data_IF_851331513764
#
_entry.id   IF_851331513764
#
_cell.length_a   1.000
_cell.length_b   1.000
_cell.length_c   1.000
_cell.angle_alpha   90.00
_cell.angle_beta   90.00
_cell.angle_gamma   90.00
#
_symmetry.space_group_name_H-M   'P 1'
#
loop_
_entity.id
_entity.type
_entity.pdbx_description
1 polymer ?
#
# COMPACT_ATOMS: atom_id res chain seq x y z
N UNK A 1 -20.66 10.83 -1.22
CA UNK A 1 -19.48 10.17 -1.89
C UNK A 1 -18.58 10.49 -1.13
N UNK A 2 -18.44 9.58 0.02
CA UNK A 2 -17.58 9.58 1.61
C UNK A 2 -16.39 8.50 1.56
N UNK A 3 -16.48 8.15 0.72
CA UNK A 3 -15.46 6.92 0.57
C UNK A 3 -14.05 6.49 0.34
N UNK A 4 -14.36 7.88 -0.40
CA UNK A 4 -12.73 8.18 -1.39
C UNK A 4 -12.33 9.43 -1.65
N UNK A 5 -11.62 9.86 -0.20
CA UNK A 5 -10.72 11.39 0.01
C UNK A 5 -9.59 10.70 -0.51
N UNK A 6 -9.20 10.77 -1.68
CA UNK A 6 -8.32 9.99 -2.06
C UNK A 6 -7.15 11.16 -2.06
N UNK A 7 -7.38 12.51 -2.18
CA UNK A 7 -6.25 13.84 -2.13
C UNK A 7 -6.96 14.54 -0.89
N UNK A 8 -6.44 14.06 0.58
CA UNK A 8 -6.75 15.01 1.51
C UNK A 8 -5.67 16.28 1.49
N UNK A 9 -5.65 17.30 0.95
CA UNK A 9 -4.89 18.50 1.33
C UNK A 9 -4.41 19.53 2.27
N UNK A 10 -5.88 19.14 3.37
CA UNK A 10 -6.10 19.84 4.44
C UNK A 10 -4.70 19.48 5.41
N UNK A 11 -4.27 20.44 5.83
CA UNK A 11 -2.71 20.54 6.49
C UNK A 11 -3.14 19.75 7.56
N UNK A 12 -4.11 19.95 8.57
CA UNK A 12 -4.41 19.65 10.05
C UNK A 12 -4.52 18.25 9.81
N UNK A 13 -5.47 17.50 8.93
CA UNK A 13 -5.55 15.94 8.99
C UNK A 13 -4.57 14.94 9.82
N UNK A 14 -4.35 14.12 10.14
CA UNK A 14 -3.64 13.09 10.34
C UNK A 14 -3.27 12.24 8.84
N UNK A 15 -4.40 12.10 8.14
CA UNK A 15 -4.33 11.93 6.65
C UNK A 15 -3.84 12.41 5.61
N UNK A 16 -2.44 13.95 5.44
CA UNK A 16 -2.56 14.21 4.59
C UNK A 16 -1.87 14.06 3.95
N UNK A 17 -2.63 14.34 2.66
CA UNK A 17 -1.64 13.75 1.38
C UNK A 17 0.09 13.80 1.21
N UNK A 18 0.29 14.46 2.09
CA UNK A 18 1.88 15.19 1.72
C UNK A 18 2.74 14.16 3.16
N UNK A 19 2.01 14.02 4.27
CA UNK A 19 2.38 12.38 5.04
C UNK A 19 2.25 11.01 5.08
N UNK A 20 1.27 11.05 3.80
CA UNK A 20 1.16 9.13 3.25
C UNK A 20 2.05 9.46 2.14
N UNK A 21 2.30 10.69 1.61
CA UNK A 21 3.06 10.54 0.16
C UNK A 21 4.79 10.03 0.78
N UNK A 22 4.88 11.48 1.83
CA UNK A 22 6.61 10.91 2.46
C UNK A 22 6.61 9.43 3.45
N UNK A 23 5.23 9.30 3.78
CA UNK A 23 5.67 7.68 4.40
C UNK A 23 5.83 6.69 3.31
N UNK A 24 4.92 6.72 2.37
CA UNK A 24 5.16 5.63 1.06
C UNK A 24 6.37 5.99 0.63
N UNK A 25 7.20 6.91 0.71
CA UNK A 25 8.70 6.71 -0.24
C UNK A 25 9.62 6.04 0.83
N UNK A 26 9.51 6.78 2.17
CA UNK A 26 10.33 5.96 3.54
C UNK A 26 10.00 4.03 3.69
N UNK A 27 8.83 3.85 3.21
CA UNK A 27 8.20 2.45 3.21
C UNK A 27 9.20 2.00 2.14
N UNK A 28 9.35 2.26 1.07
CA UNK A 28 10.06 2.25 -0.41
C UNK A 28 11.48 1.85 0.04
N UNK A 29 11.99 2.97 0.65
CA UNK A 29 13.36 3.46 0.54
C UNK A 29 13.64 1.89 1.67
N UNK A 30 13.47 1.77 2.86
CA UNK A 30 13.51 0.55 4.07
C UNK A 30 13.63 -0.60 2.98
N UNK A 31 12.37 -0.55 2.22
CA UNK A 31 12.31 -2.31 1.36
C UNK A 31 13.53 -2.71 0.68
N UNK A 32 13.85 -1.21 -0.15
CA UNK A 32 15.40 -1.82 -0.82
C UNK A 32 16.40 -1.41 -0.37
N UNK A 33 16.48 -0.78 0.58
CA UNK A 33 17.53 0.24 1.04
C UNK A 33 18.12 -0.56 2.28
N UNK A 34 17.34 -1.04 3.07
CA UNK A 34 17.44 -1.33 4.61
C UNK A 34 17.57 -3.03 4.71
N UNK A 35 16.66 -3.44 4.04
CA UNK A 35 16.55 -5.19 3.10
C UNK A 35 17.82 -5.38 2.34
N UNK A 36 19.14 -6.39 3.17
CA UNK A 36 20.16 -6.90 2.89
C UNK A 36 20.00 -7.53 1.87
N UNK A 37 18.91 -8.62 1.76
CA UNK A 37 18.40 -9.57 0.50
C UNK A 37 18.14 -8.84 -0.71
N UNK A 38 17.30 -7.81 -0.66
CA UNK A 38 16.93 -6.51 -1.98
C UNK A 38 18.13 -5.92 -2.13
N UNK A 39 18.95 -5.23 -1.49
CA UNK A 39 19.77 -4.73 -1.61
C UNK A 39 20.98 -5.20 -2.92
N UNK A 40 21.00 -6.54 -2.33
CA UNK A 40 22.59 -7.27 -2.67
C UNK A 40 21.69 -8.42 -4.39
N UNK A 41 20.41 -8.34 -4.44
CA UNK A 41 19.55 -8.56 -5.48
C UNK A 41 20.18 -7.26 -6.98
N UNK A 42 19.75 -5.98 -6.41
CA UNK A 42 19.89 -5.07 -7.04
C UNK A 42 21.25 -4.61 -7.64
N UNK A 43 22.04 -4.51 -6.62
CA UNK A 43 23.52 -4.94 -7.02
C UNK A 43 24.28 -5.87 -7.65
N UNK A 44 23.69 -7.06 -7.97
CA UNK A 44 24.75 -8.18 -8.43
C UNK A 44 24.00 -8.21 -10.33
N UNK A 45 22.97 -6.94 -10.66
CA UNK A 45 22.74 -6.57 -11.66
C UNK A 45 23.99 -5.92 -12.77
N UNK A 46 24.13 -6.00 -13.75
CA UNK A 46 25.82 -5.89 -14.79
C UNK A 46 25.20 -4.36 -14.98
N UNK A 47 24.25 -3.71 -14.98
CA UNK A 47 23.76 -2.00 -14.93
C UNK A 47 23.00 -2.24 -14.13
N UNK A 48 22.87 -0.74 -14.03
CA UNK A 48 21.97 0.47 -13.06
C UNK A 48 20.90 0.37 -13.70
N UNK A 49 20.44 0.48 -14.69
CA UNK A 49 19.75 0.66 -15.34
C UNK A 49 18.29 -0.96 -15.34
N UNK A 50 19.49 -1.96 -15.62
CA UNK A 50 18.67 -2.95 -15.57
C UNK A 50 17.86 -3.78 -13.91
N UNK A 51 19.13 -3.57 -12.93
CA UNK A 51 18.43 -3.14 -11.73
C UNK A 51 16.84 -2.36 -10.90
N UNK A 52 17.21 -1.09 -11.87
CA UNK A 52 15.96 -0.02 -11.51
C UNK A 52 14.48 -0.49 -12.04
N UNK A 53 14.86 -1.30 -13.68
CA UNK A 53 13.52 -1.76 -14.25
C UNK A 53 13.08 -2.93 -13.35
N UNK A 54 13.79 -4.16 -12.44
CA UNK A 54 13.36 -4.95 -11.93
C UNK A 54 12.73 -4.89 -10.60
N UNK A 55 13.24 -3.68 -10.05
CA UNK A 55 12.48 -3.23 -8.89
C UNK A 55 11.35 -2.45 -9.14
N UNK A 56 11.41 -1.42 -9.91
CA UNK A 56 9.87 -1.04 -10.22
C UNK A 56 9.35 -2.13 -11.26
N UNK A 57 9.81 -3.17 -11.96
CA UNK A 57 8.56 -4.07 -12.12
C UNK A 57 7.93 -4.94 -10.96
N UNK A 58 8.69 -5.30 -10.24
CA UNK A 58 8.76 -5.77 -8.68
C UNK A 58 7.22 -4.81 -7.67
N UNK A 59 7.93 -3.15 -8.01
CA UNK A 59 6.94 -2.44 -7.11
C UNK A 59 5.57 -2.96 -8.02
N UNK A 60 5.42 -2.35 -8.89
CA UNK A 60 4.19 -2.51 -9.72
C UNK A 60 3.33 -3.73 -9.53
N UNK A 61 3.96 -4.96 -9.53
CA UNK A 61 3.36 -6.51 -9.42
C UNK A 61 2.79 -6.24 -7.83
N UNK A 62 3.61 -5.67 -6.72
CA UNK A 62 3.03 -5.23 -5.68
C UNK A 62 2.29 -4.86 -5.91
N UNK A 63 2.16 -3.63 -5.82
CA UNK A 63 1.12 -2.73 -5.68
C UNK A 63 -0.44 -2.73 -6.41
N UNK A 64 -0.13 -3.80 -7.53
CA UNK A 64 -1.49 -4.26 -8.23
C UNK A 64 -2.39 -5.93 -7.25
N UNK A 65 -1.46 -6.49 -7.09
CA UNK A 65 -1.62 -7.60 -6.17
C UNK A 65 -2.42 -6.69 -4.88
N UNK A 66 -1.44 -5.87 -3.84
CA UNK A 66 -2.38 -4.97 -2.95
C UNK A 66 -3.75 -4.24 -3.34
N UNK A 67 -4.06 -3.94 -4.24
CA UNK A 67 -5.19 -3.24 -5.09
C UNK A 67 -6.10 -4.07 -5.07
N UNK A 68 -5.86 -5.48 -6.07
CA UNK A 68 -6.51 -6.50 -5.80
C UNK A 68 -7.02 -7.46 -3.96
N UNK A 69 -6.49 -7.06 -3.10
CA UNK A 69 -6.65 -7.41 -2.30
C UNK A 69 -7.52 -6.55 -1.04
N UNK A 70 -6.95 -5.09 -1.38
CA UNK A 70 -8.38 -4.04 -1.02
C UNK A 70 -9.70 -4.77 -1.99
N UNK A 71 -9.67 -4.62 -2.76
CA UNK A 71 -11.05 -5.26 -3.52
C UNK A 71 -11.52 -6.12 -3.21
N UNK A 72 -11.23 -7.73 -3.01
CA UNK A 72 -11.57 -8.55 -2.73
C UNK A 72 -11.93 -8.51 -0.71
N UNK A 73 -11.21 -7.41 -0.22
CA UNK A 73 -11.78 -7.07 1.45
C UNK A 73 -13.36 -6.39 1.25
N UNK A 74 -13.32 -5.27 0.30
CA UNK A 74 -14.69 -5.02 -0.29
C UNK A 74 -15.89 -5.86 -0.40
N UNK A 75 -15.46 -6.86 -0.89
CA UNK A 75 -16.23 -7.58 -1.66
C UNK A 75 -16.80 -9.01 -0.37
N UNK A 76 -15.85 -9.25 0.56
CA UNK A 76 -16.05 -9.80 1.62
C UNK A 76 -16.77 -9.17 3.00
N UNK A 77 -16.69 -7.72 2.59
CA UNK A 77 -17.36 -6.82 3.80
C UNK A 77 -18.74 -6.62 3.36
N UNK A 78 -19.15 -6.86 1.49
CA UNK A 78 -20.39 -7.40 1.47
C UNK A 78 -21.07 -8.15 1.03
N UNK A 79 -20.31 -9.03 1.04
CA UNK A 79 -20.61 -10.64 1.41
C UNK A 79 -21.22 -11.08 3.23
N UNK A 80 -20.40 -10.45 3.57
CA UNK A 80 -20.85 -9.99 5.20
C UNK A 80 -22.28 -9.45 5.85
N UNK A 81 -22.29 -8.27 4.90
CA UNK A 81 -23.56 -7.32 5.09
C UNK A 81 -24.78 -8.21 4.83
N UNK A 82 -24.33 -9.01 3.75
CA UNK A 82 -25.96 -9.56 2.97
C UNK A 82 -26.09 -10.99 3.79
N UNK A 83 -24.72 -11.44 4.06
CA UNK A 83 -25.02 -12.60 4.98
C UNK A 83 -25.52 -12.45 6.36
N UNK A 84 -25.90 -11.03 6.71
CA UNK A 84 -26.28 -10.81 8.31
C UNK A 84 -25.45 -11.14 9.41
N UNK A 85 -24.07 -11.46 8.58
CA UNK A 85 -22.93 -11.50 10.10
C UNK A 85 -21.92 -10.47 10.44
N UNK A 86 -23.05 -10.02 11.32
CA UNK A 86 -22.21 -9.03 12.18
C UNK A 86 -19.93 -9.14 12.56
N UNK A 87 -20.14 -8.70 11.81
CA UNK A 87 -18.39 -8.31 12.09
C UNK A 87 -17.97 -7.28 13.12
N UNK A 88 -17.27 -8.25 13.86
CA UNK A 88 -16.48 -7.21 15.26
C UNK A 88 -15.68 -6.06 14.94
N UNK A 89 -17.23 -5.09 15.23
CA UNK A 89 -16.50 -3.32 14.73
C UNK A 89 -15.22 -3.54 16.28
N UNK A 90 -14.11 -2.89 15.09
CA UNK A 90 -13.30 -1.98 16.24
C UNK A 90 -13.02 -1.12 17.49
N UNK A 91 -12.48 -1.07 18.73
CA UNK A 91 -12.96 -0.41 19.40
C UNK A 91 -13.53 1.58 19.18
N UNK A 92 -12.75 1.49 17.96
CA UNK A 92 -13.18 2.96 17.62
C UNK A 92 -14.39 3.08 17.07
N UNK A 93 -15.46 1.87 16.83
CA UNK A 93 -16.92 2.21 16.05
C UNK A 93 -16.42 2.42 14.51
N UNK A 94 -15.51 2.38 14.21
CA UNK A 94 -15.07 2.46 12.82
C UNK A 94 -14.36 1.33 12.66
N UNK A 95 -14.43 0.12 10.96
CA UNK A 95 -14.04 -0.79 11.50
C UNK A 95 -12.52 -0.14 10.45
#
# INVERSE_FOLDING_TARGET
HEYFKIFNWESDSGNNFYKQFIAGILVAIAMIGLDQNMMQKTLTCKNVWDAQKNTLTYSIILAMTQFLFMGLGVLMYVYANEMGILLPKGENGLF
#
